data_IF_259261176936
#
_entry.id   IF_259261176936
#
_cell.length_a   1.000
_cell.length_b   1.000
_cell.length_c   1.000
_cell.angle_alpha   90.00
_cell.angle_beta   90.00
_cell.angle_gamma   90.00
#
_symmetry.space_group_name_H-M   'P 1'
#
loop_
_entity.id
_entity.type
_entity.pdbx_description
1 polymer ?
#
# COMPACT_ATOMS: atom_id res chain seq x y z
N UNK A 1 -16.90 -14.27 -1.80
CA UNK A 1 -15.06 -13.11 -1.77
C UNK A 1 -16.30 -12.06 -1.84
N UNK A 2 -16.61 -11.83 -2.08
CA UNK A 2 -17.29 -10.04 -1.70
C UNK A 2 -16.95 -9.49 0.23
N UNK A 3 -17.42 -10.26 0.70
CA UNK A 3 -17.41 -9.98 2.24
C UNK A 3 -15.32 -10.08 2.94
N UNK A 4 -14.57 -11.21 2.07
CA UNK A 4 -13.50 -11.10 2.33
C UNK A 4 -12.27 -9.68 2.07
N UNK A 5 -12.71 -9.13 0.91
CA UNK A 5 -12.26 -7.80 0.47
C UNK A 5 -13.00 -6.24 1.27
N UNK A 6 -13.51 -6.47 2.15
CA UNK A 6 -14.30 -5.34 3.06
C UNK A 6 -14.61 -5.85 4.94
N UNK A 7 -13.09 -7.14 4.38
CA UNK A 7 -12.61 -7.51 5.62
C UNK A 7 -11.17 -6.84 6.46
N UNK A 8 -11.52 -6.94 7.43
CA UNK A 8 -10.08 -6.56 8.46
C UNK A 8 -8.72 -7.57 7.52
N UNK A 9 -9.41 -8.43 6.71
CA UNK A 9 -7.98 -9.18 6.26
C UNK A 9 -7.43 -8.81 5.04
N UNK A 10 -8.05 -8.01 4.20
CA UNK A 10 -7.18 -7.80 3.35
C UNK A 10 -6.43 -6.32 3.39
N UNK A 11 -6.90 -5.67 4.30
CA UNK A 11 -5.60 -4.48 4.90
C UNK A 11 -4.28 -5.61 5.24
N UNK A 12 -4.54 -6.50 5.91
CA UNK A 12 -3.72 -7.31 6.94
C UNK A 12 -2.94 -8.11 5.13
N UNK A 13 -3.50 -8.73 4.48
CA UNK A 13 -3.13 -9.12 3.54
C UNK A 13 -2.09 -8.76 2.61
N UNK A 14 -2.74 -7.25 2.28
CA UNK A 14 -1.91 -6.21 1.49
C UNK A 14 -0.27 -6.08 2.26
N UNK A 15 -0.57 -5.94 3.38
CA UNK A 15 0.72 -5.28 3.96
C UNK A 15 1.69 -6.83 4.65
N UNK A 16 0.88 -7.85 4.27
CA UNK A 16 2.21 -8.82 4.19
C UNK A 16 2.54 -9.43 2.68
N UNK A 17 2.23 -8.95 1.73
CA UNK A 17 2.09 -8.61 0.26
C UNK A 17 3.51 -7.76 0.47
N UNK A 18 3.21 -6.54 0.69
CA UNK A 18 4.45 -5.43 0.57
C UNK A 18 5.51 -5.89 1.79
N UNK A 19 5.30 -6.48 2.78
CA UNK A 19 6.67 -6.78 3.39
C UNK A 19 7.44 -8.22 2.92
N UNK A 20 6.40 -9.55 2.53
CA UNK A 20 7.14 -10.73 1.88
C UNK A 20 7.89 -9.79 0.85
N UNK A 21 7.55 -9.08 -0.38
CA UNK A 21 7.68 -8.57 -1.50
C UNK A 21 9.14 -7.60 -1.47
N UNK A 22 9.21 -7.01 -0.43
CA UNK A 22 10.00 -5.88 -0.20
C UNK A 22 11.37 -7.12 0.09
N UNK A 23 11.11 -8.08 1.06
CA UNK A 23 12.22 -9.00 1.36
C UNK A 23 12.62 -10.05 0.85
N UNK A 24 11.94 -9.96 -0.36
CA UNK A 24 12.37 -10.98 -1.54
C UNK A 24 13.02 -10.26 -2.23
N UNK A 25 12.55 -9.01 -3.03
CA UNK A 25 13.30 -7.94 -3.39
C UNK A 25 14.66 -7.85 -2.93
N UNK A 26 14.52 -7.84 -1.89
CA UNK A 26 16.49 -7.61 -1.11
C UNK A 26 17.37 -8.86 -1.28
N UNK A 27 16.23 -10.17 -1.25
CA UNK A 27 17.35 -11.21 -1.64
C UNK A 27 17.81 -11.58 -3.12
N UNK A 28 16.95 -10.91 -3.93
CA UNK A 28 16.82 -11.33 -5.26
C UNK A 28 17.91 -9.75 -5.36
N UNK A 29 18.15 -8.77 -4.91
CA UNK A 29 18.56 -7.68 -5.57
C UNK A 29 20.08 -8.10 -5.21
N UNK A 30 20.56 -8.53 -3.49
CA UNK A 30 21.87 -8.83 -3.30
C UNK A 30 22.51 -7.17 -2.90
N UNK A 31 22.38 -6.52 -2.86
CA UNK A 31 22.79 -5.15 -2.61
C UNK A 31 23.82 -5.48 -1.76
N UNK A 32 25.26 -5.05 -2.19
CA UNK A 32 26.77 -4.75 -1.79
C UNK A 32 27.62 -3.82 -1.19
N UNK A 33 26.90 -2.60 -1.16
CA UNK A 33 27.41 -1.91 -0.71
C UNK A 33 28.50 -1.31 -1.39
N UNK A 34 28.86 -2.06 -2.78
CA UNK A 34 30.13 -1.52 -3.42
C UNK A 34 30.99 -0.40 -2.91
N UNK A 35 30.27 0.60 -3.36
CA UNK A 35 30.11 2.46 -3.26
C UNK A 35 30.52 2.37 -1.91
N UNK A 36 30.37 1.66 -0.89
CA UNK A 36 30.64 2.31 0.45
C UNK A 36 32.14 1.92 1.56
N UNK A 37 32.67 2.65 1.96
CA UNK A 37 34.04 2.78 2.19
C UNK A 37 34.19 2.08 3.45
N UNK A 38 32.90 2.33 4.25
CA UNK A 38 32.98 1.63 5.68
C UNK A 38 32.18 0.81 5.98
N UNK A 39 32.99 -0.53 6.16
CA UNK A 39 32.01 -1.52 6.69
C UNK A 39 31.09 -1.83 7.93
N UNK A 40 31.12 -0.86 8.70
CA UNK A 40 29.95 -1.14 10.08
C UNK A 40 28.57 -0.09 9.24
N UNK A 41 29.31 0.22 8.41
CA UNK A 41 27.51 1.16 7.45
C UNK A 41 26.96 -0.14 6.94
N UNK A 42 27.53 -1.03 6.44
CA UNK A 42 27.45 -1.75 5.11
C UNK A 42 26.53 -3.08 6.28
N UNK A 43 27.25 -3.17 7.17
CA UNK A 43 26.52 -3.98 8.32
C UNK A 43 25.30 -3.46 9.10
N UNK A 44 25.19 -2.28 8.88
CA UNK A 44 23.97 -1.54 9.40
C UNK A 44 22.73 -1.83 8.47
N UNK A 45 23.48 -1.19 7.47
CA UNK A 45 22.32 -1.67 6.33
C UNK A 45 21.49 -2.60 5.58
N UNK A 46 22.17 -4.04 5.55
CA UNK A 46 22.13 -4.65 5.43
C UNK A 46 21.03 -5.97 6.77
N UNK A 47 21.30 -5.16 7.84
CA UNK A 47 20.25 -5.28 9.47
C UNK A 47 18.62 -4.81 8.22
N UNK A 48 18.87 -3.39 8.25
CA UNK A 48 18.07 -2.56 7.65
C UNK A 48 17.04 -2.89 6.84
N UNK A 49 18.08 -3.20 5.71
CA UNK A 49 17.40 -4.15 4.66
C UNK A 49 16.42 -4.50 4.60
N UNK A 50 16.62 -5.52 5.21
CA UNK A 50 15.91 -7.06 5.65
C UNK A 50 14.82 -6.63 6.07
N UNK A 51 14.97 -6.04 7.24
CA UNK A 51 13.97 -5.65 8.21
C UNK A 51 13.41 -4.30 7.69
N UNK A 52 13.35 -3.63 6.69
CA UNK A 52 12.34 -2.69 5.93
C UNK A 52 10.79 -3.17 5.53
N UNK A 53 10.91 -4.07 4.96
CA UNK A 53 9.46 -4.73 4.77
C UNK A 53 8.97 -4.78 5.58
N UNK A 54 9.18 -5.82 6.56
CA UNK A 54 8.21 -5.70 7.84
C UNK A 54 7.89 -4.50 8.52
N UNK A 55 8.94 -3.83 8.67
CA UNK A 55 8.80 -2.65 9.39
C UNK A 55 7.43 -1.42 8.73
N UNK A 56 7.54 -1.26 7.36
CA UNK A 56 7.13 -0.84 6.30
C UNK A 56 5.22 -1.14 6.49
N UNK A 57 5.50 -2.83 6.19
CA UNK A 57 3.97 -3.33 6.24
C UNK A 57 3.51 -2.79 7.75
N UNK A 58 3.98 -3.29 8.52
CA UNK A 58 3.58 -2.72 10.13
C UNK A 58 2.98 -1.52 10.28
N UNK A 59 4.20 -0.74 9.65
CA UNK A 59 3.71 0.58 10.23
C UNK A 59 2.17 1.19 8.76
N UNK A 60 2.61 0.95 7.55
CA UNK A 60 1.34 0.85 6.82
C UNK A 60 -0.54 0.13 7.47
N UNK A 61 0.12 -0.78 8.49
CA UNK A 61 -1.60 -1.73 8.65
C UNK A 61 -1.40 -0.58 9.81
N UNK A 62 -0.73 -0.17 10.61
CA UNK A 62 -1.34 0.81 11.89
C UNK A 62 -2.02 1.77 11.26
N UNK A 63 -1.48 2.54 10.00
CA UNK A 63 -2.38 3.94 9.26
C UNK A 63 -3.72 3.52 8.91
N UNK A 64 -3.38 2.42 8.36
CA UNK A 64 -4.72 1.38 7.71
C UNK A 64 -5.62 1.66 8.79
N UNK A 65 -5.15 1.01 9.84
CA UNK A 65 -6.39 0.55 10.79
C UNK A 65 -6.47 1.85 11.55
N UNK A 66 -5.66 3.10 11.46
CA UNK A 66 -6.30 4.16 12.16
C UNK A 66 -7.32 4.95 11.50
N UNK A 67 -6.99 4.96 9.69
CA UNK A 67 -7.68 5.49 8.66
C UNK A 67 -9.10 5.21 8.77
N UNK A 68 -9.04 3.56 9.04
CA UNK A 68 -10.66 2.84 8.86
C UNK A 68 -11.48 3.59 10.25
N UNK A 69 -10.71 3.27 11.38
CA UNK A 69 -11.42 3.91 12.92
C UNK A 69 -11.98 5.94 12.47
N UNK A 70 -11.21 6.35 11.89
CA UNK A 70 -11.65 7.50 11.35
C UNK A 70 -12.93 8.09 10.48
N UNK A 71 -12.68 7.03 9.68
CA UNK A 71 -13.83 6.51 8.67
C UNK A 71 -15.01 6.31 9.33
N UNK A 72 -14.76 4.87 10.33
CA UNK A 72 -15.87 4.80 11.05
C UNK A 72 -16.62 5.89 12.23
N UNK A 73 -15.77 6.79 12.43
CA UNK A 73 -16.48 7.81 13.53
C UNK A 73 -16.92 8.69 12.44
N UNK A 74 -16.62 8.91 11.26
CA UNK A 74 -16.80 10.40 10.51
C UNK A 74 -18.69 9.81 9.27
N UNK A 75 -18.66 8.51 10.09
CA UNK A 75 -19.68 7.79 9.32
C UNK A 75 -19.91 7.58 7.94
N UNK A 76 -19.10 7.43 7.21
CA UNK A 76 -18.68 7.69 5.70
C UNK A 76 -18.60 6.00 5.25
N UNK A 77 -19.26 4.99 5.99
CA UNK A 77 -19.49 3.72 5.95
C UNK A 77 -20.01 3.37 4.62
N UNK A 78 -20.54 4.48 4.01
CA UNK A 78 -21.57 4.21 2.51
C UNK A 78 -20.92 3.98 1.53
N UNK A 79 -19.84 4.43 1.40
CA UNK A 79 -18.79 4.69 -0.34
C UNK A 79 -18.18 3.70 0.43
N UNK A 80 -18.65 2.51 -0.63
CA UNK A 80 -17.47 1.45 -1.01
C UNK A 80 -16.29 1.62 -1.54
N UNK A 81 -16.05 2.86 -2.14
CA UNK A 81 -14.45 3.62 -2.86
C UNK A 81 -13.56 3.41 -1.89
N UNK A 82 -14.20 4.10 -0.69
CA UNK A 82 -13.52 4.76 0.48
C UNK A 82 -12.22 3.57 0.82
N UNK A 83 -12.84 2.13 1.05
CA UNK A 83 -12.32 1.38 1.70
C UNK A 83 -10.75 0.90 0.71
N UNK A 84 -10.51 0.47 -0.70
CA UNK A 84 -9.86 0.74 -1.51
C UNK A 84 -8.97 1.94 -1.14
N UNK A 85 -9.51 3.09 -1.16
CA UNK A 85 -8.49 4.24 -1.58
C UNK A 85 -7.82 4.62 0.01
N UNK A 86 -8.49 4.04 1.70
CA UNK A 86 -7.33 3.81 2.97
C UNK A 86 -6.12 2.72 2.35
N UNK A 87 -6.67 1.73 2.05
CA UNK A 87 -5.59 1.22 1.67
C UNK A 87 -4.40 1.85 0.75
N UNK A 88 -4.45 1.69 -0.15
CA UNK A 88 -3.56 2.76 -0.84
C UNK A 88 -2.95 3.79 -0.64
N UNK A 89 -3.41 5.00 0.10
CA UNK A 89 -3.03 5.99 0.95
C UNK A 89 -2.04 5.45 1.63
N UNK A 90 -2.28 4.14 3.08
CA UNK A 90 -0.93 3.38 3.50
C UNK A 90 0.06 2.79 2.78
N UNK A 91 -0.18 1.77 1.51
CA UNK A 91 1.07 1.83 1.04
C UNK A 91 1.13 2.43 -0.20
N UNK A 92 0.67 3.34 -0.52
CA UNK A 92 1.27 4.17 -1.73
C UNK A 92 1.61 5.24 -0.94
N UNK A 93 1.75 5.70 0.07
CA UNK A 93 2.81 6.31 1.12
C UNK A 93 4.36 6.07 0.50
N UNK A 94 4.83 4.12 0.54
CA UNK A 94 5.84 4.25 0.65
C UNK A 94 6.45 3.95 -0.75
N UNK A 95 5.17 3.47 -2.00
CA UNK A 95 5.85 3.83 -3.46
C UNK A 95 6.10 5.32 -3.49
N UNK A 96 5.73 6.45 -3.05
CA UNK A 96 6.14 7.83 -3.45
C UNK A 96 7.45 8.16 -2.38
N UNK A 97 7.43 7.77 -1.14
CA UNK A 97 8.81 8.04 -0.54
C UNK A 97 9.91 7.07 -1.63
N UNK A 98 9.90 6.04 -1.65
CA UNK A 98 11.06 4.78 -2.44
C UNK A 98 11.11 5.61 -3.68
N UNK A 99 9.77 6.36 -4.36
CA UNK A 99 10.16 7.03 -5.62
C UNK A 99 11.05 8.44 -5.65
N UNK A 100 10.60 9.02 -4.49
CA UNK A 100 11.32 10.30 -4.38
C UNK A 100 12.86 9.98 -4.07
N UNK A 101 12.70 9.17 -2.93
CA UNK A 101 14.66 8.38 -2.66
C UNK A 101 15.14 8.20 -3.64
N UNK A 102 14.81 7.71 -4.73
CA UNK A 102 15.49 7.08 -5.85
C UNK A 102 15.86 8.76 -6.67
N UNK A 103 15.24 9.21 -6.89
CA UNK A 103 15.70 10.83 -7.82
C UNK A 103 16.45 11.59 -6.85
N UNK A 104 17.23 11.38 -5.45
CA UNK A 104 18.02 11.72 -5.02
C UNK A 104 19.27 11.37 -5.91
N UNK A 105 20.53 12.51 -5.36
CA UNK A 105 21.60 11.87 -6.25
C UNK A 105 22.26 11.68 -5.01
N UNK A 106 23.16 10.57 -5.10
CA UNK A 106 24.38 9.53 -4.70
C UNK A 106 25.52 10.35 -3.97
N UNK A 107 25.43 11.14 -3.53
CA UNK A 107 26.48 12.52 -2.94
C UNK A 107 27.15 11.69 -1.48
N UNK A 108 26.76 10.97 -0.79
CA UNK A 108 27.65 10.50 0.44
C UNK A 108 26.83 8.73 0.20
N UNK A 109 27.90 8.16 0.77
CA UNK A 109 27.80 6.43 0.99
C UNK A 109 26.76 6.28 1.82
N UNK A 110 26.31 6.81 2.67
CA UNK A 110 24.85 6.50 3.44
C UNK A 110 24.04 6.66 2.52
N UNK A 111 24.00 7.92 1.84
CA UNK A 111 22.89 8.31 0.65
C UNK A 111 22.51 6.38 -0.14
N UNK A 112 23.71 6.43 -1.07
CA UNK A 112 24.51 5.43 -1.46
C UNK A 112 23.25 4.43 -0.93
N UNK A 113 23.89 3.92 0.00
CA UNK A 113 23.64 2.54 0.81
C UNK A 113 21.87 2.47 1.35
N UNK A 114 21.38 3.82 1.66
CA UNK A 114 19.76 4.16 1.55
C UNK A 114 19.32 3.51 0.33
N UNK A 115 19.84 3.92 -1.10
CA UNK A 115 19.43 3.49 -2.24
C UNK A 115 19.27 2.46 -2.65
N UNK A 116 19.99 1.67 -2.49
CA UNK A 116 20.66 0.61 -2.37
C UNK A 116 19.91 -0.80 -1.93
N UNK A 117 19.78 -0.90 -0.46
CA UNK A 117 19.46 -1.57 0.49
C UNK A 117 18.18 -0.84 1.12
N UNK A 118 17.37 0.26 0.99
CA UNK A 118 16.16 0.32 1.35
C UNK A 118 14.90 0.88 0.41
N UNK A 119 15.45 1.77 -0.15
CA UNK A 119 14.30 2.33 -1.56
C UNK A 119 13.84 1.35 -2.56
N UNK A 120 15.09 0.84 -2.88
CA UNK A 120 15.06 0.07 -3.83
C UNK A 120 13.79 -1.60 -3.89
N UNK A 121 14.20 -2.18 -2.72
CA UNK A 121 13.57 -3.37 -2.56
C UNK A 121 12.23 -2.99 -1.61
N UNK A 122 11.74 -1.34 -1.38
CA UNK A 122 10.84 -0.97 -0.62
C UNK A 122 10.01 -0.65 -1.75
N UNK A 123 10.48 0.08 -3.16
CA UNK A 123 9.52 0.25 -4.21
C UNK A 123 9.06 -0.46 -4.88
N UNK A 124 9.94 -2.10 -5.38
CA UNK A 124 9.42 -3.34 -5.48
C UNK A 124 8.38 -3.68 -4.66
N UNK A 125 8.02 -3.26 -3.39
CA UNK A 125 6.97 -4.17 -2.70
C UNK A 125 5.92 -3.04 -2.76
N UNK A 126 5.81 -2.10 -2.31
CA UNK A 126 5.11 -0.84 -2.56
C UNK A 126 4.52 -0.86 -4.01
N UNK A 127 4.83 -1.14 -4.78
CA UNK A 127 4.66 -0.71 -6.62
C UNK A 127 3.50 -2.67 -6.63
N UNK A 128 3.91 -3.32 -6.56
CA UNK A 128 3.35 -5.23 -6.01
C UNK A 128 2.31 -4.79 -5.50
N UNK A 129 2.59 -4.55 -3.96
CA UNK A 129 1.25 -4.10 -3.08
C UNK A 129 0.07 -2.89 -3.76
N UNK A 130 0.52 -2.22 -4.43
CA UNK A 130 -0.35 -0.75 -4.86
C UNK A 130 -1.13 -1.77 -6.21
N UNK A 131 -0.48 -2.49 -7.26
CA UNK A 131 -0.61 -2.69 -8.13
C UNK A 131 -2.03 -4.31 -7.68
N UNK A 132 -1.55 -4.52 -6.87
CA UNK A 132 -2.32 -5.51 -6.55
C UNK A 132 -3.84 -5.21 -5.83
N UNK A 133 -3.55 -4.42 -5.02
CA UNK A 133 -4.59 -3.28 -4.32
C UNK A 133 -5.58 -3.13 -5.31
N UNK A 134 -5.08 -2.29 -6.66
CA UNK A 134 -6.24 -1.46 -7.29
C UNK A 134 -6.58 -2.60 -8.39
N UNK A 135 -5.75 -3.75 -8.61
CA UNK A 135 -6.72 -4.78 -9.89
C UNK A 135 -8.05 -5.30 -8.57
N UNK A 136 -7.44 -6.18 -7.27
CA UNK A 136 -8.51 -6.57 -6.53
C UNK A 136 -9.41 -5.79 -6.58
N UNK A 137 -9.13 -3.82 -6.03
CA UNK A 137 -10.44 -2.91 -6.01
C UNK A 137 -11.45 -3.14 -7.48
N UNK A 138 -10.97 -3.26 -8.47
CA UNK A 138 -11.28 -3.15 -9.55
C UNK A 138 -12.31 -4.40 -9.82
N UNK A 139 -12.00 -5.44 -9.80
CA UNK A 139 -12.70 -6.84 -9.21
C UNK A 139 -13.85 -6.71 -8.28
N UNK A 140 -13.94 -6.01 -7.01
CA UNK A 140 -14.77 -5.92 -5.76
C UNK A 140 -15.85 -4.66 -6.08
N UNK A 141 -15.36 -3.90 -7.14
CA UNK A 141 -16.25 -2.55 -7.14
C UNK A 141 -17.76 -3.36 -7.84
N UNK A 142 -18.88 -3.99 -7.57
CA UNK A 142 -19.85 -4.79 -8.16
C UNK A 142 -21.16 -4.00 -8.38
N UNK A 143 -20.84 -3.04 -9.41
CA UNK A 143 -22.09 -2.64 -9.78
C UNK A 143 -23.34 -1.99 -8.88
N UNK A 144 -23.45 -2.07 -7.48
CA UNK A 144 -24.44 -1.50 -6.34
C UNK A 144 -24.33 -0.14 -6.30
N UNK A 145 -23.64 0.64 -6.50
CA UNK A 145 -23.54 2.47 -7.21
C UNK A 145 -24.67 2.35 -7.87
N UNK A 146 -24.55 1.47 -9.05
CA UNK A 146 -25.51 1.93 -10.35
C UNK A 146 -26.95 1.47 -10.27
N UNK A 147 -27.34 0.14 -9.16
CA UNK A 147 -28.62 -0.25 -8.87
C UNK A 147 -29.51 0.42 -7.86
N UNK A 148 -29.07 1.73 -6.82
CA UNK A 148 -29.43 1.82 -6.54
C UNK A 148 -29.98 4.09 -6.76
N UNK A 149 -29.27 3.70 -7.77
CA UNK A 149 -29.78 5.13 -8.22
C UNK A 149 -30.93 4.48 -9.57
N UNK A 150 -31.06 3.54 -10.27
CA UNK A 150 -31.95 2.96 -11.17
C UNK A 150 -33.73 3.03 -10.30
N UNK A 151 -33.29 2.53 -9.03
CA UNK A 151 -34.42 2.34 -8.34
C UNK A 151 -35.10 3.17 -7.32
N UNK A 152 -34.20 4.64 -7.44
CA UNK A 152 -35.10 5.97 -7.06
C UNK A 152 -35.64 6.64 -8.27
N UNK A 153 -35.24 6.28 -8.99
CA UNK A 153 -35.81 7.15 -10.75
C UNK A 153 -36.98 6.32 -10.70
N UNK A 154 -37.43 4.73 -10.61
CA UNK A 154 -38.24 4.31 -11.13
C UNK A 154 -39.33 4.17 -10.48
N UNK A 155 -39.22 4.60 -8.91
CA UNK A 155 -40.04 5.25 -7.60
C UNK A 155 -41.14 6.59 -8.29
N UNK A 156 -39.95 7.12 -8.74
CA UNK A 156 -40.23 8.70 -8.94
C UNK A 156 -41.40 8.73 -9.66
N UNK A 157 -41.56 8.37 -10.87
CA UNK A 157 -42.36 7.98 -12.25
C UNK A 157 -42.98 7.05 -11.68
N UNK A 158 -43.11 6.53 -11.19
CA UNK A 158 -44.62 5.62 -10.83
C UNK A 158 -45.68 6.38 -9.46
N UNK A 159 -45.33 7.68 -9.43
CA UNK A 159 -45.81 8.47 -8.36
C UNK A 159 -46.49 9.78 -9.42
N UNK A 160 -46.32 9.88 -10.72
CA UNK A 160 -46.96 11.07 -11.25
C UNK A 160 -47.92 10.58 -12.40
N UNK A 161 -48.53 9.47 -12.19
CA UNK A 161 -49.22 8.78 -12.97
C UNK A 161 -51.08 8.12 -11.97
N UNK A 162 -51.25 8.41 -10.78
CA UNK A 162 -52.01 8.69 -10.64
C UNK A 162 -52.10 10.37 -9.97
#
# INVERSE_FOLDING_TARGET
>A
MKRFLSSAWFPLLMCLVLAGVTVAAYAVLKPTGADINNSQLVMALQIAGWAIGPVAGLLSFIVICILNLIRRIIRMRKVGWMHPVTILLGIGFWLVVSWVLLDEPRYTDFAAGILDFVARPLLWGSLTATLLTIILAIFVIPSSSVRSTERSEGLSSSKKKK
#
